data_IF_068589941429
#
_entry.id   IF_068589941429
#
_cell.length_a   1.000
_cell.length_b   1.000
_cell.length_c   1.000
_cell.angle_alpha   90.00
_cell.angle_beta   90.00
_cell.angle_gamma   90.00
#
_symmetry.space_group_name_H-M   'P 1'
#
loop_
_entity.id
_entity.type
_entity.pdbx_description
1 polymer ?
#
# COMPACT_ATOMS: atom_id res chain seq x y z
N UNK A 1 6.72 -4.63 -16.21
CA UNK A 1 6.45 -4.67 -14.46
C UNK A 1 4.97 -3.82 -14.70
N UNK A 2 4.04 -4.34 -13.90
CA UNK A 2 2.77 -3.99 -14.58
C UNK A 2 2.41 -3.18 -12.79
N UNK A 3 2.04 -1.75 -12.98
CA UNK A 3 1.86 -0.83 -11.94
C UNK A 3 0.49 -1.40 -11.55
N UNK A 4 -0.04 -1.31 -10.02
CA UNK A 4 -1.80 -1.70 -9.83
C UNK A 4 -2.23 -0.52 -9.17
N UNK A 5 -3.15 0.16 -9.52
CA UNK A 5 -3.77 0.56 -7.49
C UNK A 5 -3.80 -0.56 -6.37
N UNK A 6 -3.78 0.30 -5.71
CA UNK A 6 -3.47 -0.83 -4.27
C UNK A 6 -4.12 0.26 -2.98
N UNK A 7 -4.21 -0.63 -1.71
CA UNK A 7 -4.18 0.09 -0.37
C UNK A 7 -2.90 0.21 0.25
N UNK A 8 -2.14 0.96 0.77
CA UNK A 8 -1.42 0.88 1.53
C UNK A 8 -1.70 0.83 3.32
N UNK A 9 -0.96 0.46 3.98
CA UNK A 9 -1.64 0.27 5.38
C UNK A 9 -0.99 1.00 6.02
N UNK A 10 -1.80 1.91 6.84
CA UNK A 10 -1.07 3.30 7.91
C UNK A 10 -1.99 2.34 9.27
N UNK A 11 -1.67 3.81 10.64
CA UNK A 11 -2.20 3.46 11.57
C UNK A 11 -1.97 2.63 12.74
N UNK A 12 -2.30 2.94 14.16
CA UNK A 12 -2.09 2.03 15.13
C UNK A 12 -2.86 0.39 15.04
N UNK A 13 -2.01 -0.25 16.29
CA UNK A 13 -2.73 -1.65 16.61
C UNK A 13 -3.88 -1.46 16.80
N UNK A 14 -5.32 -2.13 16.16
CA UNK A 14 -7.19 -1.71 16.16
C UNK A 14 -7.62 -0.74 15.74
N UNK A 15 -6.58 -0.14 15.17
CA UNK A 15 -6.93 1.23 14.73
C UNK A 15 -6.09 1.55 13.33
N UNK A 16 -6.87 0.64 11.98
CA UNK A 16 -6.05 1.12 10.93
C UNK A 16 -6.36 1.57 9.98
N UNK A 17 -5.99 2.65 9.01
CA UNK A 17 -6.46 3.39 8.09
C UNK A 17 -6.02 3.05 6.76
N UNK A 18 -6.08 2.88 5.64
CA UNK A 18 -6.01 2.85 4.21
C UNK A 18 -5.57 3.90 3.22
N UNK A 19 -4.56 4.07 2.33
CA UNK A 19 -3.97 5.16 1.30
C UNK A 19 -4.11 4.19 -0.05
N UNK A 20 -4.94 4.92 -0.56
CA UNK A 20 -5.09 4.80 -2.29
C UNK A 20 -3.45 5.19 -2.50
N UNK A 21 -2.78 4.28 -3.35
CA UNK A 21 -1.36 4.15 -4.11
C UNK A 21 -1.13 3.30 -5.21
N UNK A 22 -0.37 3.98 -6.30
CA UNK A 22 -0.34 3.62 -7.37
C UNK A 22 1.26 3.02 -7.18
N UNK A 23 1.32 1.48 -7.09
CA UNK A 23 2.67 1.00 -7.19
C UNK A 23 2.71 -0.72 -8.20
N UNK A 24 4.08 -1.01 -8.56
CA UNK A 24 4.21 -2.00 -9.25
C UNK A 24 3.98 -3.24 -7.84
N UNK A 25 3.25 -4.66 -8.84
CA UNK A 25 2.74 -5.51 -8.24
C UNK A 25 3.59 -6.40 -7.35
N UNK A 26 5.27 -6.01 -7.88
CA UNK A 26 6.16 -6.67 -7.22
C UNK A 26 6.65 -6.16 -5.79
N UNK A 27 6.00 -5.00 -5.55
CA UNK A 27 6.75 -4.21 -4.61
C UNK A 27 5.76 -4.23 -3.37
N UNK A 28 7.36 -4.16 -1.94
CA UNK A 28 6.40 -4.74 -0.88
C UNK A 28 4.91 -3.17 -0.49
N UNK A 29 3.95 -4.32 0.55
CA UNK A 29 2.74 -3.50 0.21
C UNK A 29 2.41 -1.94 1.07
N UNK A 30 3.50 -1.90 2.35
CA UNK A 30 3.89 -0.56 3.02
C UNK A 30 5.44 -0.21 3.13
N UNK A 31 5.18 0.62 2.16
CA UNK A 31 6.62 0.91 2.06
C UNK A 31 6.68 1.62 0.60
N UNK A 32 8.37 0.95 -0.28
CA UNK A 32 8.26 1.22 -1.60
C UNK A 32 7.43 0.96 -2.76
N UNK A 33 6.80 2.35 -2.76
CA UNK A 33 5.59 2.28 -3.95
C UNK A 33 5.67 4.34 -4.08
#
# INVERSE_FOLDING_TARGET
MSVKIRLARGGSKKRPYYHIVIANALGPRDGRF
#
